data_IF_408220797702
#
_entry.id   IF_408220797702
#
_cell.length_a   1.000
_cell.length_b   1.000
_cell.length_c   1.000
_cell.angle_alpha   90.00
_cell.angle_beta   90.00
_cell.angle_gamma   90.00
#
_symmetry.space_group_name_H-M   'P 1'
#
loop_
_entity.id
_entity.type
_entity.pdbx_description
1 polymer ?
#
# COMPACT_ATOMS: atom_id res chain seq x y z
N UNK A 1 44.63 9.95 -39.29
CA UNK A 1 43.42 10.03 -38.31
C UNK A 1 41.71 10.03 -39.40
N UNK A 2 41.41 8.56 -38.61
CA UNK A 2 39.80 8.07 -38.87
C UNK A 2 38.96 8.53 -38.26
N UNK A 3 38.23 9.08 -38.56
CA UNK A 3 36.57 9.49 -37.75
C UNK A 3 35.68 8.17 -37.73
N UNK A 4 35.92 7.68 -36.72
CA UNK A 4 35.06 6.47 -36.44
C UNK A 4 33.50 7.50 -36.27
N UNK A 5 32.11 6.87 -37.28
CA UNK A 5 31.06 7.37 -37.09
C UNK A 5 30.88 6.27 -36.04
N UNK A 6 29.88 7.02 -34.57
CA UNK A 6 28.99 6.33 -33.72
C UNK A 6 27.55 6.13 -34.06
N UNK A 7 27.59 5.81 -35.29
CA UNK A 7 25.72 5.72 -35.68
C UNK A 7 25.81 4.57 -35.69
N UNK A 8 26.78 3.02 -35.64
CA UNK A 8 25.99 2.13 -35.51
C UNK A 8 25.57 1.27 -34.31
N UNK A 9 24.48 1.97 -33.66
CA UNK A 9 23.99 0.92 -32.46
C UNK A 9 23.11 -0.02 -33.44
N UNK A 10 23.71 -0.94 -33.67
CA UNK A 10 22.49 -2.34 -33.94
C UNK A 10 21.13 -2.39 -33.46
N UNK A 11 20.72 -1.95 -34.21
CA UNK A 11 18.85 -1.48 -34.22
C UNK A 11 18.37 -2.87 -33.90
N UNK A 12 18.58 -3.75 -33.44
CA UNK A 12 17.78 -5.08 -32.85
C UNK A 12 17.37 -5.54 -31.50
N UNK A 13 17.27 -4.30 -30.64
CA UNK A 13 17.23 -4.12 -29.60
C UNK A 13 16.01 -3.36 -29.80
N UNK A 14 14.52 -3.63 -29.90
CA UNK A 14 13.62 -2.89 -29.54
C UNK A 14 13.83 -2.62 -28.39
N UNK A 15 14.59 -0.85 -28.34
CA UNK A 15 14.05 -0.46 -27.06
C UNK A 15 12.50 0.11 -26.86
N UNK A 16 11.55 -0.78 -25.81
CA UNK A 16 10.45 0.28 -25.90
C UNK A 16 10.54 1.31 -25.06
N UNK A 17 10.53 2.47 -25.27
CA UNK A 17 10.74 3.67 -25.28
C UNK A 17 8.75 3.97 -23.87
N UNK A 18 9.40 2.60 -22.95
CA UNK A 18 8.03 2.71 -22.42
C UNK A 18 7.63 3.90 -21.65
N UNK A 19 6.34 5.21 -22.43
CA UNK A 19 6.05 6.18 -21.72
C UNK A 19 5.04 5.62 -20.98
N UNK A 20 5.76 5.31 -19.63
CA UNK A 20 4.43 4.99 -18.63
C UNK A 20 3.54 6.14 -18.12
N UNK A 21 2.62 6.13 -17.94
CA UNK A 21 1.88 7.67 -17.48
C UNK A 21 2.17 6.92 -15.59
N UNK A 22 2.35 8.42 -14.92
CA UNK A 22 3.36 8.28 -13.80
C UNK A 22 1.57 8.06 -12.77
N UNK A 23 1.87 7.69 -11.92
CA UNK A 23 0.69 7.72 -10.60
C UNK A 23 0.36 9.27 -10.52
N UNK A 24 -0.71 9.13 -10.14
CA UNK A 24 -1.37 10.43 -10.01
C UNK A 24 -0.55 10.60 -8.42
N UNK A 25 0.00 11.74 -7.87
CA UNK A 25 0.06 11.77 -6.67
C UNK A 25 -1.48 12.88 -6.03
N UNK A 26 -1.26 12.60 -4.58
CA UNK A 26 -2.53 13.11 -3.97
C UNK A 26 -2.16 14.45 -2.87
N UNK A 27 -3.34 15.38 -3.56
CA UNK A 27 -2.99 16.64 -2.76
C UNK A 27 -3.73 16.58 -1.52
N UNK A 28 -4.14 15.98 -1.44
CA UNK A 28 -4.58 15.79 0.20
C UNK A 28 -4.88 14.23 1.09
N UNK A 29 -4.18 13.87 1.94
CA UNK A 29 -4.27 12.45 2.26
C UNK A 29 -4.96 12.12 3.55
N UNK A 30 -6.13 11.22 3.15
CA UNK A 30 -6.82 10.81 4.38
C UNK A 30 -5.96 10.69 6.09
N UNK A 31 -4.53 10.88 6.22
CA UNK A 31 -3.14 10.88 7.02
C UNK A 31 -2.49 11.76 6.93
N UNK A 32 -1.79 11.83 7.85
CA UNK A 32 -0.44 12.78 8.52
C UNK A 32 0.67 11.91 8.89
N UNK A 33 1.79 12.42 8.99
CA UNK A 33 3.15 11.79 9.61
C UNK A 33 2.91 11.20 10.68
N UNK A 34 2.05 11.63 11.70
CA UNK A 34 2.07 11.65 12.99
C UNK A 34 1.05 10.39 13.13
N UNK A 35 -0.02 10.16 12.21
CA UNK A 35 -0.65 8.89 12.20
C UNK A 35 -0.01 7.94 11.63
N UNK A 36 1.08 8.07 10.69
CA UNK A 36 1.72 6.93 10.21
C UNK A 36 2.48 6.70 11.32
N UNK A 37 3.17 7.32 12.22
CA UNK A 37 3.76 7.17 13.52
C UNK A 37 3.45 6.22 14.38
N UNK A 38 1.70 7.12 14.51
CA UNK A 38 0.89 6.05 15.13
C UNK A 38 0.82 4.75 14.95
N UNK A 39 0.76 4.33 13.73
CA UNK A 39 0.24 2.92 13.20
C UNK A 39 1.41 1.85 13.64
N UNK A 40 2.79 2.93 13.21
CA UNK A 40 4.22 1.80 13.67
C UNK A 40 4.32 1.35 14.86
N UNK A 41 4.18 2.37 16.13
CA UNK A 41 4.34 2.33 17.13
C UNK A 41 3.49 1.47 17.97
N UNK A 42 1.86 1.52 17.84
CA UNK A 42 0.84 1.07 18.19
C UNK A 42 0.63 -0.24 17.28
N UNK A 43 1.07 -0.75 16.06
CA UNK A 43 0.19 -1.60 15.65
C UNK A 43 1.97 -3.02 15.98
N UNK A 44 1.91 -3.67 14.68
CA UNK A 44 2.62 -5.20 14.72
C UNK A 44 4.29 -4.20 14.77
N UNK A 45 4.51 -3.07 14.17
CA UNK A 45 5.63 -3.20 14.14
C UNK A 45 6.02 -2.50 15.90
N UNK A 46 5.59 -2.83 17.09
CA UNK A 46 5.82 -1.67 18.05
C UNK A 46 7.26 -2.81 18.73
N UNK A 47 7.51 -4.19 18.55
CA UNK A 47 8.62 -3.96 18.96
C UNK A 47 9.74 -3.23 18.35
N UNK A 48 10.07 -3.24 17.10
CA UNK A 48 11.07 -2.64 16.38
C UNK A 48 10.84 -1.08 15.70
N UNK A 49 9.95 -0.62 16.48
CA UNK A 49 9.73 1.16 16.23
C UNK A 49 11.00 1.69 16.60
N UNK A 50 11.44 1.55 17.85
CA UNK A 50 12.78 2.24 17.69
C UNK A 50 13.90 2.27 17.09
N UNK A 51 13.75 0.99 15.88
CA UNK A 51 14.80 0.98 14.98
C UNK A 51 14.57 1.49 14.32
N UNK A 52 13.57 2.16 13.65
CA UNK A 52 12.90 3.08 12.15
C UNK A 52 13.26 4.46 12.50
N UNK A 53 14.49 4.93 11.63
CA UNK A 53 14.41 6.36 11.41
C UNK A 53 13.26 7.46 11.27
N UNK A 54 13.35 8.58 11.99
CA UNK A 54 12.09 9.49 11.90
C UNK A 54 11.83 9.92 10.18
N UNK A 55 13.06 10.43 9.72
CA UNK A 55 13.42 10.64 8.14
C UNK A 55 12.52 9.69 7.21
N UNK A 56 12.37 8.58 7.60
CA UNK A 56 11.72 6.98 7.13
C UNK A 56 9.69 7.29 7.33
N UNK A 57 9.58 8.43 8.28
CA UNK A 57 7.90 8.82 8.06
C UNK A 57 7.33 9.14 7.51
N UNK A 58 7.74 10.03 6.51
CA UNK A 58 7.72 11.08 5.42
C UNK A 58 7.33 9.90 3.79
N UNK A 59 8.62 8.77 3.96
CA UNK A 59 8.93 8.28 2.90
C UNK A 59 8.30 7.07 2.92
N UNK A 60 7.65 6.45 4.32
CA UNK A 60 6.31 5.66 3.95
C UNK A 60 5.12 5.89 4.04
N UNK A 61 4.64 7.33 4.58
CA UNK A 61 3.56 8.04 3.98
C UNK A 61 3.23 7.78 2.69
N UNK A 62 4.61 8.53 1.62
CA UNK A 62 4.48 8.70 0.28
C UNK A 62 4.28 7.33 -0.72
N UNK A 63 4.93 6.42 0.19
CA UNK A 63 4.85 4.89 -0.93
C UNK A 63 3.31 4.38 -0.46
N UNK A 64 3.00 4.57 0.70
CA UNK A 64 1.25 4.12 0.73
C UNK A 64 0.55 4.64 0.10
N UNK A 65 0.67 6.03 -0.06
CA UNK A 65 -0.25 6.91 -1.40
C UNK A 65 -0.66 6.21 -2.78
N UNK A 66 0.70 5.77 -3.02
CA UNK A 66 1.26 5.05 -4.52
C UNK A 66 -0.13 3.65 -4.22
N UNK A 67 0.12 2.78 -2.96
CA UNK A 67 -1.00 1.79 -2.74
C UNK A 67 -2.68 2.11 -2.71
N UNK A 68 -2.75 3.27 -2.41
CA UNK A 68 -3.72 3.87 -2.23
C UNK A 68 -4.63 4.32 -3.45
N UNK A 69 -3.83 5.05 -4.26
CA UNK A 69 -4.29 5.63 -5.53
C UNK A 69 -4.43 4.20 -6.30
N UNK A 70 -3.67 3.31 -6.76
CA UNK A 70 -4.20 2.04 -7.21
C UNK A 70 -5.20 1.28 -6.69
N UNK A 71 -5.21 0.90 -5.39
CA UNK A 71 -6.66 0.63 -4.80
C UNK A 71 -7.92 1.30 -4.98
N UNK A 72 -7.83 2.71 -4.45
CA UNK A 72 -8.66 3.73 -5.13
C UNK A 72 -9.40 3.57 -6.66
N UNK A 73 -8.33 3.43 -7.62
CA UNK A 73 -8.64 2.91 -9.10
C UNK A 73 -9.68 1.74 -9.30
N UNK A 74 -8.86 0.63 -8.49
CA UNK A 74 -9.51 -0.73 -8.79
C UNK A 74 -10.87 -0.76 -7.93
N UNK A 75 -10.88 -0.29 -6.70
CA UNK A 75 -12.20 -0.10 -5.96
C UNK A 75 -13.09 0.67 -6.74
N UNK A 76 -12.99 1.49 -7.18
CA UNK A 76 -13.47 2.55 -8.66
C UNK A 76 -14.15 1.59 -9.69
N UNK A 77 -13.24 1.00 -10.32
CA UNK A 77 -13.66 -0.16 -11.08
C UNK A 77 -14.77 -1.52 -10.77
N UNK A 78 -14.91 -1.87 -9.79
CA UNK A 78 -15.15 -2.76 -9.37
C UNK A 78 -16.84 -2.50 -8.84
N UNK A 79 -16.40 -0.79 -8.04
CA UNK A 79 -17.47 -0.48 -7.84
C UNK A 79 -18.76 0.17 -9.06
N UNK A 80 -18.10 1.02 -10.27
CA UNK A 80 -18.75 0.79 -10.83
C UNK A 80 -20.67 -0.30 -11.92
N UNK A 81 -20.23 -1.20 -11.97
CA UNK A 81 -21.53 -1.72 -12.30
C UNK A 81 -22.50 -1.75 -11.12
N UNK A 82 -22.20 -1.97 -9.41
CA UNK A 82 -23.70 -1.84 -8.88
C UNK A 82 -23.59 -0.10 -7.69
N UNK A 83 -22.61 0.62 -8.43
CA UNK A 83 -22.72 1.91 -7.81
C UNK A 83 -22.57 2.18 -6.38
N UNK A 84 -21.85 0.97 -6.04
CA UNK A 84 -21.64 1.25 -4.29
C UNK A 84 -20.35 0.60 -4.22
N UNK A 85 -19.61 1.12 -3.31
CA UNK A 85 -18.36 0.87 -2.66
C UNK A 85 -18.79 -0.10 -1.34
N UNK A 86 -18.86 -1.04 -0.97
CA UNK A 86 -18.78 -1.96 0.42
C UNK A 86 -17.42 -2.48 0.38
N UNK A 87 -17.51 -3.63 1.57
CA UNK A 87 -16.53 -4.77 1.97
C UNK A 87 -15.80 -5.72 0.90
N UNK A 88 -16.72 -5.75 -0.24
CA UNK A 88 -16.69 -6.82 -1.27
C UNK A 88 -15.76 -6.01 -2.45
N UNK A 89 -16.03 -4.75 -2.82
CA UNK A 89 -15.11 -4.18 -3.66
C UNK A 89 -14.15 -3.52 -3.42
N UNK A 90 -13.47 -3.87 -1.52
CA UNK A 90 -12.02 -3.48 -0.97
C UNK A 90 -11.57 -4.50 -1.09
N UNK A 91 -12.19 -5.73 -0.79
CA UNK A 91 -11.27 -6.93 -0.71
C UNK A 91 -11.28 -7.85 -2.29
N UNK A 92 -11.79 -7.13 -3.29
CA UNK A 92 -11.47 -7.32 -4.35
C UNK A 92 -10.30 -6.69 -4.91
N UNK A 93 -10.38 -5.40 -4.85
CA UNK A 93 -9.00 -4.58 -4.74
C UNK A 93 -7.78 -5.10 -4.51
N UNK A 94 -7.54 -5.65 -3.03
CA UNK A 94 -6.85 -6.42 -2.36
C UNK A 94 -6.17 -7.84 -3.26
N UNK A 95 -7.16 -8.47 -3.50
CA UNK A 95 -6.41 -9.57 -3.70
C UNK A 95 -6.20 -9.65 -5.50
N UNK A 96 -6.69 -8.31 -6.36
CA UNK A 96 -6.17 -7.71 -7.48
C UNK A 96 -5.06 -7.43 -7.66
N UNK A 97 -4.24 -6.70 -6.60
CA UNK A 97 -3.67 -5.64 -6.83
C UNK A 97 -2.28 -6.53 -5.49
N UNK A 98 -2.44 -6.92 -4.54
CA UNK A 98 -1.84 -7.64 -4.03
C UNK A 98 -0.99 -8.70 -4.24
N UNK A 99 0.24 -8.94 -3.47
CA UNK A 99 1.03 -10.34 -4.24
C UNK A 99 0.04 -11.25 -2.61
N UNK A 100 -0.15 -12.48 -2.91
CA UNK A 100 -0.68 -13.28 -2.23
C UNK A 100 -1.14 -13.40 -0.80
N UNK A 101 0.26 -13.63 -0.34
CA UNK A 101 0.77 -13.14 1.06
C UNK A 101 0.07 -11.69 1.49
N UNK A 102 0.20 -10.86 0.96
CA UNK A 102 0.04 -9.46 1.01
C UNK A 102 -1.13 -9.32 1.07
N UNK A 103 -2.00 -9.84 0.25
CA UNK A 103 -3.60 -10.15 0.03
C UNK A 103 -3.97 -10.70 1.43
N UNK A 104 -3.85 -11.80 1.78
CA UNK A 104 -4.04 -12.45 3.26
C UNK A 104 -3.71 -11.83 4.17
N UNK A 105 -2.54 -11.37 4.33
CA UNK A 105 -2.39 -10.22 5.77
C UNK A 105 -3.45 -9.10 5.62
N UNK A 106 -4.10 -8.47 4.93
CA UNK A 106 -4.97 -7.55 4.77
C UNK A 106 -6.10 -7.39 4.94
N UNK A 107 -6.49 -8.61 4.46
CA UNK A 107 -7.86 -9.09 4.65
C UNK A 107 -7.88 -9.79 6.09
N UNK A 108 -6.92 -10.21 6.49
CA UNK A 108 -7.06 -10.85 7.78
C UNK A 108 -7.23 -9.61 9.00
N UNK A 109 -6.21 -8.67 8.57
CA UNK A 109 -6.55 -7.21 9.31
C UNK A 109 -8.23 -6.30 9.23
N UNK A 110 -8.21 -6.68 8.11
CA UNK A 110 -9.89 -6.10 7.64
C UNK A 110 -11.06 -6.61 8.41
N UNK A 111 -10.47 -8.13 8.48
CA UNK A 111 -12.09 -9.32 9.25
C UNK A 111 -12.00 -8.60 10.53
N UNK A 112 -10.84 -8.91 11.31
CA UNK A 112 -10.55 -8.62 12.48
C UNK A 112 -10.88 -6.87 12.84
N UNK A 113 -10.60 -6.08 11.94
CA UNK A 113 -11.85 -4.32 12.64
C UNK A 113 -12.80 -5.01 12.68
N UNK A 114 -13.44 -4.91 11.24
CA UNK A 114 -14.64 -5.27 10.65
C UNK A 114 -15.26 -5.74 12.57
N UNK A 115 -14.83 -6.75 12.86
CA UNK A 115 -15.59 -7.64 14.26
C UNK A 115 -15.57 -6.73 15.35
N UNK A 116 -14.03 -6.43 15.77
CA UNK A 116 -14.54 -4.86 16.67
C UNK A 116 -15.25 -3.96 16.22
N UNK A 117 -15.44 -3.20 15.52
CA UNK A 117 -15.98 -2.23 14.95
C UNK A 117 -17.76 -2.64 15.11
N UNK A 118 -17.99 -3.90 15.09
CA UNK A 118 -19.71 -4.61 14.94
C UNK A 118 -19.85 -4.73 16.35
N UNK A 119 -18.79 -4.93 17.21
CA UNK A 119 -19.19 -5.52 19.01
C UNK A 119 -18.77 -3.97 19.57
N UNK A 120 -18.70 -3.18 19.21
CA UNK A 120 -18.73 -1.36 20.21
C UNK A 120 -20.24 -0.97 19.86
N UNK A 121 -20.95 -1.13 20.98
CA UNK A 121 -22.16 -0.71 20.96
C UNK A 121 -22.62 1.19 21.96
N UNK A 122 -21.48 1.48 21.89
CA UNK A 122 -21.26 2.84 22.33
C UNK A 122 -21.28 3.82 21.30
N UNK A 123 -21.88 4.25 21.45
CA UNK A 123 -22.16 5.69 20.37
C UNK A 123 -21.59 6.81 20.65
N UNK A 124 -20.85 6.81 21.77
CA UNK A 124 -20.06 8.30 21.82
C UNK A 124 -18.30 7.58 21.16
N UNK A 125 -18.32 6.84 21.09
CA UNK A 125 -17.28 6.39 20.59
C UNK A 125 -16.51 6.59 18.87
N UNK A 126 -15.81 7.12 18.79
CA UNK A 126 -14.98 7.52 17.42
C UNK A 126 -15.19 6.32 16.72
N UNK A 127 -15.45 6.04 15.27
CA UNK A 127 -15.23 4.75 14.41
C UNK A 127 -14.03 4.04 14.38
N UNK A 128 -13.02 5.13 14.41
CA UNK A 128 -11.54 4.10 14.53
C UNK A 128 -11.58 3.34 15.54
N UNK A 129 -11.81 3.69 16.98
CA UNK A 129 -11.66 3.35 18.36
C UNK A 129 -12.44 1.95 18.32
N UNK A 130 -13.52 2.25 17.64
CA UNK A 130 -14.40 0.93 17.90
C UNK A 130 -14.02 0.21 16.90
N UNK A 131 -12.93 0.41 16.16
CA UNK A 131 -12.69 -1.02 15.03
C UNK A 131 -10.98 -1.14 15.68
N UNK A 132 -10.76 -0.60 16.38
CA UNK A 132 -8.80 -0.65 16.78
C UNK A 132 -8.27 -0.25 16.37
N UNK A 133 -8.29 1.00 15.21
CA UNK A 133 -7.54 1.18 14.34
C UNK A 133 -7.01 2.65 14.27
N UNK A 134 -5.58 2.99 14.55
CA UNK A 134 -4.71 3.97 14.35
C UNK A 134 -5.54 5.06 13.70
N UNK A 135 -5.51 4.84 12.48
CA UNK A 135 -5.86 5.37 11.40
C UNK A 135 -7.35 5.96 11.55
N UNK A 136 -7.21 7.19 11.11
CA UNK A 136 -9.11 8.26 11.04
C UNK A 136 -9.90 7.23 10.17
N UNK A 137 -10.94 5.99 10.28
CA UNK A 137 -11.74 5.32 9.63
C UNK A 137 -12.83 6.74 8.92
N UNK A 138 -13.15 7.70 10.10
CA UNK A 138 -14.08 8.83 9.55
C UNK A 138 -13.30 9.66 8.70
N UNK A 139 -12.01 10.10 8.65
CA UNK A 139 -11.13 10.77 6.85
C UNK A 139 -10.75 9.93 6.47
N UNK A 140 -10.91 8.70 5.98
CA UNK A 140 -11.02 7.68 5.10
C UNK A 140 -12.20 7.79 4.89
N UNK A 141 -13.63 7.77 5.35
CA UNK A 141 -14.66 8.00 4.62
C UNK A 141 -14.86 9.05 4.11
N UNK A 142 -14.60 10.32 4.78
CA UNK A 142 -14.62 11.68 4.03
C UNK A 142 -14.18 11.77 2.39
N UNK A 143 -12.38 10.91 2.82
CA UNK A 143 -11.80 10.83 1.19
C UNK A 143 -12.53 9.57 0.47
N UNK A 144 -13.26 9.39 0.84
CA UNK A 144 -13.42 7.92 0.13
C UNK A 144 -14.81 8.84 -1.24
N UNK A 145 -15.48 9.58 -0.52
CA UNK A 145 -16.55 10.33 -0.90
C UNK A 145 -16.23 11.55 -1.34
N UNK A 146 -15.38 11.89 -1.29
CA UNK A 146 -14.64 13.21 -2.11
C UNK A 146 -14.11 12.73 -3.41
N UNK A 147 -13.49 11.36 -3.43
CA UNK A 147 -12.65 10.51 -4.87
C UNK A 147 -13.90 10.12 -5.34
N UNK A 148 -14.74 9.79 -5.05
CA UNK A 148 -16.03 8.90 -5.44
C UNK A 148 -15.65 7.58 -5.74
N UNK A 149 -15.57 6.72 -4.51
CA UNK A 149 -14.89 5.52 -4.75
C UNK A 149 -16.16 4.86 -5.43
N UNK A 150 -17.70 5.44 -5.28
CA UNK A 150 -18.70 4.67 -5.83
C UNK A 150 -19.85 6.05 -5.49
N UNK A 151 -21.50 5.64 -5.88
CA UNK A 151 -22.19 6.80 -5.28
C UNK A 151 -22.50 6.61 -4.26
N UNK A 152 -22.40 5.44 -3.67
CA UNK A 152 -22.72 5.39 -2.27
C UNK A 152 -21.40 4.69 -1.63
N UNK A 153 -21.16 4.96 -0.63
CA UNK A 153 -20.20 4.02 0.52
C UNK A 153 -20.43 3.57 1.51
N UNK A 154 -20.73 2.26 1.54
CA UNK A 154 -21.33 1.44 3.12
C UNK A 154 -20.31 1.37 4.04
N UNK A 155 -20.92 1.58 5.22
CA UNK A 155 -20.47 1.85 6.68
C UNK A 155 -18.92 1.06 7.02
N UNK A 156 -18.97 -0.35 6.79
CA UNK A 156 -17.68 -1.18 6.32
C UNK A 156 -17.13 -0.96 5.31
N UNK A 157 -17.03 -0.09 4.18
CA UNK A 157 -16.05 -0.11 3.31
C UNK A 157 -14.86 1.28 3.91
N UNK A 158 -15.00 1.67 4.69
CA UNK A 158 -14.05 2.67 4.79
C UNK A 158 -13.53 2.40 6.38
N UNK A 159 -13.76 1.23 6.85
CA UNK A 159 -13.39 0.08 8.04
C UNK A 159 -12.67 -0.63 7.30
N UNK A 160 -12.78 -1.12 6.54
CA UNK A 160 -11.70 -2.57 5.53
C UNK A 160 -10.27 -1.79 4.53
N UNK A 161 -11.22 -0.14 4.11
CA UNK A 161 -9.66 0.06 3.38
C UNK A 161 -9.22 0.91 4.60
N UNK A 162 -9.03 1.06 5.51
CA UNK A 162 -8.33 2.14 6.68
C UNK A 162 -7.67 0.83 7.21
N UNK A 163 -8.27 -0.53 7.42
CA UNK A 163 -7.24 -1.35 8.40
C UNK A 163 -6.25 -1.95 7.24
N UNK A 164 -6.77 -2.08 5.66
CA UNK A 164 -5.72 -2.68 5.10
C UNK A 164 -4.09 -1.93 4.62
N UNK A 165 -4.78 -0.13 4.91
CA UNK A 165 -3.99 0.82 4.60
C UNK A 165 -2.77 0.88 5.79
N UNK A 166 -3.40 0.39 7.43
CA UNK A 166 -2.70 0.27 8.37
C UNK A 166 -1.46 -1.32 8.07
N UNK A 167 -2.34 -1.99 7.73
CA UNK A 167 -1.61 -3.58 7.61
C UNK A 167 -0.69 -3.38 6.29
N UNK A 168 -0.75 -2.62 5.46
CA UNK A 168 0.24 -2.61 3.89
C UNK A 168 1.51 -1.65 4.73
N UNK A 169 1.19 -0.80 5.49
CA UNK A 169 2.20 0.01 6.21
C UNK A 169 3.19 -0.70 7.20
N UNK A 170 2.76 -1.73 7.82
CA UNK A 170 3.21 -2.61 9.02
C UNK A 170 4.19 -3.77 7.74
N UNK A 171 2.88 -4.03 6.94
CA UNK A 171 3.92 -4.84 6.01
C UNK A 171 5.41 -4.45 4.94
N UNK A 172 5.44 -2.98 4.71
CA UNK A 172 6.49 -2.17 4.59
C UNK A 172 7.57 -2.29 5.22
N UNK A 173 7.00 -1.75 6.52
CA UNK A 173 8.43 -1.90 7.55
C UNK A 173 8.54 -3.05 7.96
N UNK A 174 8.17 -4.24 8.31
CA UNK A 174 8.35 -5.18 8.34
C UNK A 174 9.20 -6.12 7.56
N UNK A 175 8.78 -6.24 6.34
CA UNK A 175 9.55 -6.47 4.99
C UNK A 175 10.70 -5.74 4.63
N UNK A 176 10.99 -4.78 5.35
CA UNK A 176 12.24 -4.04 4.97
C UNK A 176 13.04 -4.04 5.40
N UNK A 177 13.24 -3.83 7.17
CA UNK A 177 13.70 -4.24 8.18
C UNK A 177 15.17 -4.84 8.33
N UNK A 178 16.30 -4.26 8.19
CA UNK A 178 17.17 -4.92 8.14
C UNK A 178 17.79 -6.42 9.03
N UNK A 179 18.27 -7.45 8.86
CA UNK A 179 18.40 -8.48 9.23
C UNK A 179 19.62 -7.86 10.51
N UNK A 180 20.23 -6.98 10.60
CA UNK A 180 21.27 -6.75 11.75
C UNK A 180 20.41 -5.63 12.43
N UNK A 181 20.29 -6.53 13.78
CA UNK A 181 19.28 -6.00 14.85
C UNK A 181 20.27 -4.31 15.26
N UNK A 182 21.15 -4.21 15.22
CA UNK A 182 21.46 -2.73 15.92
C UNK A 182 21.68 -1.59 14.42
N UNK A 183 21.10 -2.26 13.19
CA UNK A 183 21.41 -1.42 11.82
C UNK A 183 19.61 -0.61 11.84
N UNK A 184 19.51 0.49 12.25
CA UNK A 184 18.85 1.17 11.72
C UNK A 184 17.48 1.30 10.29
N UNK A 185 16.82 1.15 10.31
CA UNK A 185 15.81 1.17 8.86
C UNK A 185 16.04 3.07 8.87
N UNK A 186 16.94 3.25 7.93
CA UNK A 186 16.53 4.68 7.12
C UNK A 186 15.95 4.69 5.80
N UNK A 187 15.25 5.92 5.49
CA UNK A 187 14.92 5.46 4.12
C UNK A 187 15.53 5.39 3.34
N UNK A 188 16.96 5.31 2.43
CA UNK A 188 17.48 4.53 2.26
C UNK A 188 17.44 3.12 2.09
N UNK A 189 17.67 3.00 3.23
CA UNK A 189 17.68 0.66 3.34
C UNK A 189 16.25 0.51 3.37
N UNK A 190 14.98 1.73 3.23
CA UNK A 190 13.84 0.98 3.01
C UNK A 190 13.60 1.00 1.03
N UNK A 191 14.40 2.00 0.52
CA UNK A 191 14.10 1.70 -0.35
C UNK A 191 14.86 0.52 -1.28
N UNK A 192 16.35 0.49 -0.63
CA UNK A 192 16.96 -0.89 -0.88
C UNK A 192 16.24 -1.99 -1.08
N UNK A 193 15.43 -2.52 0.28
CA UNK A 193 14.80 -3.36 0.10
C UNK A 193 13.06 -3.54 -0.75
N UNK A 194 12.87 -2.58 -0.81
CA UNK A 194 11.94 -2.17 -1.88
C UNK A 194 12.29 -2.82 -3.10
N UNK A 195 13.29 -2.47 -3.20
CA UNK A 195 14.02 -2.66 -4.74
C UNK A 195 14.23 -4.49 -4.99
N UNK A 196 14.65 -4.95 -3.75
CA UNK A 196 14.81 -6.22 -3.79
C UNK A 196 13.82 -7.07 -3.40
N UNK A 197 12.79 -6.78 -3.50
CA UNK A 197 11.06 -7.49 -2.48
C UNK A 197 10.29 -7.48 -3.97
N UNK A 198 9.90 -8.39 -4.22
CA UNK A 198 9.49 -8.59 -5.83
C UNK A 198 7.89 -8.62 -4.76
N UNK A 199 7.48 -8.97 -4.05
CA UNK A 199 6.06 -8.68 -3.26
C UNK A 199 5.60 -6.96 -3.33
N UNK A 200 6.59 -6.03 -2.85
CA UNK A 200 6.75 -4.76 -3.37
C UNK A 200 6.94 -3.57 -4.06
N UNK A 201 7.97 -4.38 -4.71
CA UNK A 201 8.67 -3.30 -5.78
C UNK A 201 7.27 -2.49 -6.88
N UNK A 202 7.17 -3.81 -7.20
CA UNK A 202 5.96 -3.31 -8.42
C UNK A 202 4.72 -2.47 -7.93
N UNK A 203 4.14 -2.71 -6.34
CA UNK A 203 3.30 -2.08 -5.85
C UNK A 203 3.45 -0.32 -5.60
N UNK A 204 4.80 -0.39 -5.46
CA UNK A 204 5.52 0.84 -5.27
C UNK A 204 5.97 1.97 -5.83
N UNK A 205 5.91 1.17 -7.49
CA UNK A 205 6.38 2.05 -8.41
C UNK A 205 5.73 3.29 -8.74
N UNK A 206 6.50 4.12 -9.51
CA UNK A 206 5.73 5.57 -9.95
C UNK A 206 4.73 5.69 -11.04
N UNK A 207 4.77 4.82 -11.79
CA UNK A 207 4.22 3.98 -12.83
C UNK A 207 2.53 3.47 -12.49
N UNK A 208 1.58 3.94 -13.60
CA UNK A 208 0.39 3.76 -13.45
C UNK A 208 0.21 1.87 -13.93
N UNK A 209 1.03 1.89 -14.91
CA UNK A 209 0.98 0.20 -15.23
C UNK A 209 1.65 -0.57 -13.58
N UNK A 210 1.25 -2.07 -13.18
CA UNK A 210 1.23 -2.80 -12.32
C UNK A 210 2.48 -3.50 -13.14
N UNK A 211 3.58 -3.43 -12.04
CA UNK A 211 5.01 -4.53 -12.56
C UNK A 211 4.54 -5.45 -11.78
N UNK A 212 4.06 -6.29 -11.43
CA UNK A 212 4.19 -7.12 -10.72
C UNK A 212 4.76 -8.81 -10.75
N UNK A 213 5.38 -9.43 -9.92
CA UNK A 213 6.35 -10.60 -9.85
C UNK A 213 7.70 -10.51 -10.19
N UNK A 214 8.57 -8.95 -10.37
CA UNK A 214 9.41 -8.70 -10.89
C UNK A 214 10.15 -7.65 -9.47
N UNK A 215 11.75 -7.50 -9.47
CA UNK A 215 12.38 -6.89 -7.94
C UNK A 215 12.76 -5.54 -9.82
N UNK A 216 13.75 -4.68 -8.64
CA UNK A 216 14.17 -3.59 -9.51
C UNK A 216 15.19 -4.09 -10.55
N UNK A 217 15.54 -5.17 -10.50
CA UNK A 217 17.24 -5.67 -11.22
C UNK A 217 16.05 -6.02 -12.77
N UNK A 218 14.88 -6.31 -12.81
CA UNK A 218 13.88 -7.41 -14.07
C UNK A 218 13.95 -8.85 -13.60
N UNK A 219 14.49 -8.95 -12.18
CA UNK A 219 14.36 -10.88 -12.15
C UNK A 219 13.29 -10.79 -11.67
N UNK A 220 12.36 -11.96 -12.48
CA UNK A 220 11.29 -13.06 -11.96
C UNK A 220 11.47 -13.05 -10.22
N UNK A 221 10.71 -12.67 -9.77
CA UNK A 221 9.98 -13.06 -8.49
C UNK A 221 8.57 -14.11 -8.27
N UNK A 222 8.67 -15.26 -7.74
CA UNK A 222 7.35 -15.75 -7.37
C UNK A 222 7.46 -15.19 -6.05
N UNK A 223 5.94 -15.10 -5.76
CA UNK A 223 5.06 -13.66 -5.11
C UNK A 223 4.84 -15.09 -3.63
N UNK A 224 4.88 -14.77 -2.49
CA UNK A 224 4.90 -15.27 -1.25
C UNK A 224 3.90 -15.32 -1.29
N UNK A 225 3.45 -17.22 -0.74
CA UNK A 225 2.21 -17.82 -0.62
C UNK A 225 1.80 -17.33 0.74
N UNK A 226 0.65 -17.49 1.55
CA UNK A 226 0.42 -17.46 2.89
C UNK A 226 0.63 -18.94 3.13
N UNK A 227 1.49 -19.46 3.73
CA UNK A 227 1.69 -20.23 4.50
C UNK A 227 0.18 -21.10 5.48
N UNK A 228 0.23 -22.05 4.63
CA UNK A 228 -1.25 -22.79 5.69
C UNK A 228 -0.75 -23.16 6.82
N UNK A 229 -1.13 -21.69 7.69
CA UNK A 229 -0.88 -22.19 9.52
C UNK A 229 -2.01 -22.77 9.63
#
# INVERSE_FOLDING_TARGET
METINTNVTAADEFVWVDSHNRLVELQQLPWSNHDVLCVIKHGRCRDSWSRICMETIPRLSYLLQRSLVRLSREIQRLSRPVGMTSRQEVCGALKILLSPALADSCLKGCSRAAAMFSMSDQPTEGKSSRACLQLSVGRVQRWMVDVRLGRFVHEFAPVYLTAALETLLEEFVLQSLPPDLEVPLTAAALESAIASNGDLWGLLQPYAHLNAGRTATGALAIPRFPSSS
#
